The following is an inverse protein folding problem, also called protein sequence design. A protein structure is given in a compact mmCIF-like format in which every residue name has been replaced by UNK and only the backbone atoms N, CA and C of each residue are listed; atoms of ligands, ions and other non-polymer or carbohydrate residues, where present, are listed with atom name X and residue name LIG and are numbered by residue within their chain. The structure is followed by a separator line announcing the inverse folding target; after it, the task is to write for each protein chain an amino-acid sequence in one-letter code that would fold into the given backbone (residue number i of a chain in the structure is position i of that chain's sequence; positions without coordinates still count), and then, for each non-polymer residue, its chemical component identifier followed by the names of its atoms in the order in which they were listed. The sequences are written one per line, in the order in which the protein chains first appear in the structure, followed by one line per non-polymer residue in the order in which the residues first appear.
data_IF_437647420783
#
_entry.id   IF_437647420783
#
_cell.length_a   1.000
_cell.length_b   1.000
_cell.length_c   1.000
_cell.angle_alpha   90.00
_cell.angle_beta   90.00
_cell.angle_gamma   90.00
#
_symmetry.space_group_name_H-M   'P 1'
#
loop_
_entity.id
_entity.type
_entity.pdbx_description
1 polymer ?
#
# COMPACT_ATOMS: atom_id res chain seq x y z
N UNK A 1 -16.87 14.21 -7.54
CA UNK A 1 -15.97 13.32 -8.47
C UNK A 1 -14.99 12.34 -7.32
N UNK A 2 -14.99 11.22 -6.72
CA UNK A 2 -13.60 10.73 -6.13
C UNK A 2 -12.44 10.48 -6.24
N UNK A 3 -11.61 11.07 -5.78
CA UNK A 3 -10.25 10.71 -6.53
C UNK A 3 -10.01 9.28 -6.67
N UNK A 4 -10.76 8.16 -6.08
CA UNK A 4 -10.66 6.55 -6.36
C UNK A 4 -11.43 6.45 -7.97
N UNK A 5 -12.73 7.67 -7.85
CA UNK A 5 -13.28 7.05 -9.42
C UNK A 5 -12.11 7.91 -10.74
N UNK A 6 -11.83 8.84 -10.46
CA UNK A 6 -10.86 9.46 -11.41
C UNK A 6 -9.27 8.95 -11.71
N UNK A 7 -9.03 7.82 -10.78
CA UNK A 7 -7.85 6.81 -11.09
C UNK A 7 -8.03 6.14 -11.82
N UNK A 8 -9.49 5.36 -11.87
CA UNK A 8 -10.16 4.13 -12.47
C UNK A 8 -10.26 4.72 -14.05
N UNK A 9 -11.40 5.78 -14.29
CA UNK A 9 -12.09 5.99 -15.52
C UNK A 9 -11.24 6.86 -16.59
N UNK A 10 -10.13 7.91 -15.82
CA UNK A 10 -9.93 8.67 -16.06
C UNK A 10 -7.89 8.53 -16.48
N UNK A 11 -7.46 8.19 -15.75
CA UNK A 11 -5.94 7.40 -15.50
C UNK A 11 -5.81 6.08 -15.83
N UNK A 12 -6.87 5.48 -15.92
CA UNK A 12 -6.24 3.52 -16.04
C UNK A 12 -6.12 2.67 -15.27
N UNK A 13 -6.08 3.06 -13.91
CA UNK A 13 -5.41 2.20 -12.89
C UNK A 13 -6.38 1.29 -12.25
N UNK A 14 -5.95 -0.12 -11.96
CA UNK A 14 -6.80 -1.44 -12.00
C UNK A 14 -6.34 -1.52 -10.73
N UNK A 15 -5.00 -1.61 -10.03
CA UNK A 15 -4.61 -1.42 -8.65
C UNK A 15 -4.16 -0.39 -7.96
N UNK A 16 -4.71 0.10 -6.55
CA UNK A 16 -4.22 0.87 -5.82
C UNK A 16 -3.62 -0.07 -4.48
N UNK A 17 -2.08 0.17 -4.48
CA UNK A 17 -1.61 -0.05 -2.70
C UNK A 17 -1.41 0.93 -1.81
N UNK A 18 -1.87 0.70 -0.52
CA UNK A 18 -1.52 1.88 0.65
C UNK A 18 -0.87 0.78 1.67
N UNK A 19 0.28 1.71 2.27
CA UNK A 19 0.84 0.99 3.50
C UNK A 19 0.13 0.78 4.59
N UNK A 20 0.24 -0.35 5.64
CA UNK A 20 -0.07 -0.25 6.33
C UNK A 20 0.76 0.44 7.99
N UNK A 21 0.53 0.64 8.81
CA UNK A 21 1.33 1.28 9.96
C UNK A 21 2.63 0.24 9.82
N UNK A 22 2.67 -0.93 9.52
CA UNK A 22 4.09 -1.56 9.61
C UNK A 22 4.66 -1.80 8.42
N UNK A 23 3.96 -1.56 7.54
CA UNK A 23 4.95 -1.67 5.80
C UNK A 23 5.34 -0.04 5.84
N UNK A 24 4.34 0.88 6.20
CA UNK A 24 5.03 2.05 6.33
C UNK A 24 6.17 2.75 6.89
N UNK A 25 6.28 2.17 8.41
CA UNK A 25 7.23 2.53 9.17
C UNK A 25 8.87 1.58 8.31
N UNK A 26 8.56 0.09 8.19
CA UNK A 26 9.24 -0.28 7.25
C UNK A 26 10.32 0.24 6.31
N UNK A 27 9.26 0.66 5.05
CA UNK A 27 9.52 0.77 3.75
C UNK A 27 10.45 1.95 3.69
N UNK A 28 9.62 3.23 4.58
CA UNK A 28 10.19 4.52 4.97
C UNK A 28 11.02 4.63 5.93
N UNK A 29 11.18 4.07 7.05
CA UNK A 29 12.36 3.91 7.56
C UNK A 29 11.89 5.10 8.38
N UNK A 30 10.33 4.47 9.39
CA UNK A 30 10.10 5.63 10.06
C UNK A 30 10.03 4.87 11.42
N UNK A 31 10.56 4.09 11.82
CA UNK A 31 10.73 3.41 13.26
C UNK A 31 10.87 4.23 14.39
N UNK A 32 11.52 5.36 14.25
CA UNK A 32 11.78 6.73 15.49
C UNK A 32 11.23 7.50 15.74
N UNK A 33 9.74 7.64 14.84
CA UNK A 33 9.21 8.55 14.28
C UNK A 33 7.94 8.16 13.97
N UNK A 34 7.10 7.50 14.53
CA UNK A 34 5.80 6.66 13.85
C UNK A 34 4.82 7.29 13.77
N UNK A 35 4.12 7.68 12.49
CA UNK A 35 3.04 8.25 12.00
C UNK A 35 1.60 7.67 13.16
N UNK A 36 0.83 8.12 13.52
CA UNK A 36 -0.29 7.96 14.69
C UNK A 36 -1.17 6.37 13.94
N UNK A 37 -1.41 5.17 14.36
CA UNK A 37 -2.05 3.91 13.85
C UNK A 37 -3.33 4.67 13.42
N UNK A 38 -4.02 5.63 13.90
CA UNK A 38 -5.58 5.76 13.59
C UNK A 38 -5.74 5.79 12.07
N UNK A 39 -4.76 6.75 11.58
CA UNK A 39 -4.69 6.68 10.02
C UNK A 39 -4.91 5.41 8.92
N UNK A 40 -4.36 4.50 9.73
CA UNK A 40 -3.82 2.74 9.06
C UNK A 40 -4.87 2.01 9.10
N UNK A 41 -5.78 2.23 10.13
CA UNK A 41 -6.92 1.43 10.57
C UNK A 41 -8.37 1.48 10.06
N UNK A 42 -9.01 3.02 9.92
CA UNK A 42 -10.53 2.25 9.74
C UNK A 42 -10.38 3.03 8.12
N UNK A 43 -9.58 3.96 7.97
CA UNK A 43 -9.66 4.94 6.33
C UNK A 43 -9.71 3.36 5.31
N UNK A 44 -8.44 2.51 5.03
CA UNK A 44 -8.18 1.61 3.96
C UNK A 44 -9.25 0.54 3.87
N UNK A 45 -10.54 -0.13 4.97
CA UNK A 45 -11.61 -0.84 5.38
C UNK A 45 -12.68 0.42 4.90
N UNK A 46 -12.73 1.22 4.85
CA UNK A 46 -13.99 1.78 4.41
C UNK A 46 -13.90 2.12 3.16
N UNK A 47 -12.89 2.67 2.36
CA UNK A 47 -12.54 2.34 0.84
C UNK A 47 -12.54 0.56 0.30
N UNK A 48 -12.99 -0.39 0.65
CA UNK A 48 -12.69 -1.87 0.58
C UNK A 48 -11.34 -2.45 0.34
N UNK A 49 -10.20 -1.66 1.17
CA UNK A 49 -8.82 -2.26 0.90
C UNK A 49 -9.11 -3.60 1.65
N UNK A 50 -8.45 -4.81 0.85
CA UNK A 50 -8.07 -5.96 1.60
C UNK A 50 -6.31 -5.49 2.10
N UNK A 51 -6.33 -6.32 2.89
CA UNK A 51 -4.46 -6.85 3.18
C UNK A 51 -4.41 -8.37 2.19
N UNK A 52 -3.22 -7.72 1.62
CA UNK A 52 -2.24 -9.10 0.88
C UNK A 52 -0.55 -8.65 1.31
N UNK A 53 0.09 -9.94 0.87
CA UNK A 53 1.18 -10.22 1.08
C UNK A 53 1.78 -9.79 -0.09
N UNK A 54 0.95 -9.81 -1.25
CA UNK A 54 1.61 -9.24 -2.37
C UNK A 54 2.14 -8.17 -2.40
N UNK A 55 2.77 -7.65 -2.80
CA UNK A 55 3.67 -6.41 -2.89
C UNK A 55 3.95 -6.04 -4.13
N UNK A 56 3.20 -3.98 -4.23
CA UNK A 56 3.37 -3.67 -6.03
C UNK A 56 4.91 -4.20 -6.76
N UNK A 57 3.75 -4.84 -8.40
CA UNK A 57 5.03 -5.22 -9.06
C UNK A 57 6.39 -4.15 -9.39
N UNK A 58 5.81 -2.83 -9.28
CA UNK A 58 6.70 -2.21 -9.80
C UNK A 58 8.14 -1.84 -8.84
N UNK A 59 7.71 -2.00 -7.47
CA UNK A 59 8.93 -1.84 -5.96
C UNK A 59 9.74 -3.36 -6.67
N UNK A 60 9.63 -4.50 -7.55
CA UNK A 60 10.40 -5.30 -7.90
C UNK A 60 11.59 -4.97 -8.40
N UNK A 61 10.95 -3.88 -9.58
CA UNK A 61 12.28 -3.43 -10.29
C UNK A 61 12.95 -2.43 -9.41
N UNK A 62 12.74 -2.18 -8.56
CA UNK A 62 13.93 -0.89 -7.67
C UNK A 62 15.06 -1.60 -6.79
N UNK A 63 15.95 -1.69 -7.67
CA UNK A 63 17.09 -2.41 -7.16
C UNK A 63 17.38 -1.66 -5.31
N UNK A 64 17.35 -0.66 -4.64
CA UNK A 64 17.46 -0.29 -3.45
C UNK A 64 16.11 -0.81 -2.73
N UNK A 65 14.55 -1.19 -2.96
CA UNK A 65 13.76 -2.06 -2.33
C UNK A 65 14.04 -3.21 -2.26
N UNK A 66 14.95 -4.10 -3.72
CA UNK A 66 15.00 -5.73 -3.52
C UNK A 66 14.93 -6.62 -2.42
N UNK A 67 16.32 -6.22 -1.16
CA UNK A 67 16.42 -6.61 0.22
C UNK A 67 15.58 -6.25 1.04
N UNK A 68 15.10 -5.62 1.10
CA UNK A 68 13.81 -4.87 1.97
C UNK A 68 12.77 -5.35 1.36
N UNK A 69 12.01 -5.80 0.53
CA UNK A 69 11.35 -6.85 0.15
C UNK A 69 11.34 -8.13 0.53
N UNK A 70 12.42 -8.80 0.14
CA UNK A 70 12.72 -10.18 0.32
C UNK A 70 12.72 -10.18 2.27
N UNK A 71 12.86 -9.48 2.64
CA UNK A 71 13.47 -9.60 4.24
C UNK A 71 12.18 -8.92 5.10
N UNK A 72 10.68 -7.90 4.43
CA UNK A 72 9.77 -7.78 4.72
C UNK A 72 8.46 -9.30 4.81
N UNK A 73 7.81 -9.49 6.41
CA UNK A 73 7.24 -10.38 6.06
C UNK A 73 5.67 -9.98 6.63
N UNK A 74 5.65 -8.58 6.34
CA UNK A 74 4.42 -7.90 6.55
C UNK A 74 3.72 -8.18 5.70
N UNK A 75 2.05 -7.20 5.35
CA UNK A 75 1.61 -7.42 5.03
C UNK A 75 1.46 -5.38 4.12
N UNK A 76 0.65 -5.51 2.98
CA UNK A 76 0.46 -4.36 2.39
C UNK A 76 -1.56 -4.51 2.19
N UNK A 77 -2.09 -3.45 2.10
CA UNK A 77 -3.33 -2.80 1.63
C UNK A 77 -3.33 -2.89 -0.06
N UNK A 78 -4.46 -3.50 -0.69
CA UNK A 78 -4.80 -3.51 -1.97
C UNK A 78 -6.39 -2.91 -2.25
N UNK A 79 -6.17 -2.36 -2.93
CA UNK A 79 -7.77 -2.41 -3.88
C UNK A 79 -7.18 -2.47 -5.20
N UNK A 80 -8.47 -3.71 -5.76
CA UNK A 80 -8.36 -4.15 -6.79
C UNK A 80 -9.54 -4.01 -7.46
N UNK A 81 -9.75 -3.04 -8.29
CA UNK A 81 -10.93 -2.61 -9.43
C UNK A 81 -11.31 -4.01 -10.64
N UNK A 82 -10.41 -5.12 -10.78
CA UNK A 82 -10.79 -6.22 -11.55
C UNK A 82 -11.45 -7.38 -11.31
N UNK A 83 -11.55 -7.18 -9.29
CA UNK A 83 -12.42 -8.21 -8.56
C UNK A 83 -13.35 -8.30 -8.91
#
# INVERSE_FOLDING_TARGET
MCSVQFLLEEIGVTKIYYHTFESGNYFKKLENCPPPKSLYTKLPKKFGFKKTKQLPQFWKKEHFMKKRIRKFDGEVFCFDFSA
#
